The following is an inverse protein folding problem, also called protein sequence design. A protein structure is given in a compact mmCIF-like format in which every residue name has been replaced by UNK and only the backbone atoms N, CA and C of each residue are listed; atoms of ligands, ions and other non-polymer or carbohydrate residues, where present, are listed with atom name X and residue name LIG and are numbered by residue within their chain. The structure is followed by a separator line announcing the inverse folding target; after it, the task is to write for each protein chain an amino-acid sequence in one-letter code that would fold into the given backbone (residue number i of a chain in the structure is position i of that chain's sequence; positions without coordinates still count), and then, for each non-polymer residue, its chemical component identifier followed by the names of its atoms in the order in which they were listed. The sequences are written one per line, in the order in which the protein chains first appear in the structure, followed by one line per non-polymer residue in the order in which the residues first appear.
data_IF_869396982617
#
_entry.id   IF_869396982617
#
_cell.length_a   1.000
_cell.length_b   1.000
_cell.length_c   1.000
_cell.angle_alpha   90.00
_cell.angle_beta   90.00
_cell.angle_gamma   90.00
#
_symmetry.space_group_name_H-M   'P 1'
#
loop_
_entity.id
_entity.type
_entity.pdbx_description
1 polymer ?
#
# COMPACT_ATOMS: atom_id res chain seq x y z
N UNK A 1 2.81 -10.59 4.12
CA UNK A 1 3.71 -11.44 4.77
C UNK A 1 5.10 -10.55 4.80
N UNK A 2 6.43 -10.90 6.00
CA UNK A 2 6.88 -10.17 6.10
C UNK A 2 8.15 -10.06 5.56
N UNK A 3 8.44 -8.57 4.99
CA UNK A 3 9.19 -8.88 4.04
C UNK A 3 11.05 -9.04 4.62
N UNK A 4 11.90 -10.22 4.07
CA UNK A 4 13.21 -10.39 4.88
C UNK A 4 14.50 -10.23 3.92
N UNK A 5 15.11 -9.27 4.43
CA UNK A 5 16.48 -8.68 4.08
C UNK A 5 17.50 -9.01 3.85
N UNK A 6 17.28 -11.16 4.31
CA UNK A 6 18.03 -11.97 4.58
C UNK A 6 18.93 -13.12 3.41
N UNK A 7 19.75 -13.59 3.58
CA UNK A 7 20.58 -13.98 2.45
C UNK A 7 20.45 -15.24 2.54
N UNK A 8 19.48 -16.05 3.49
CA UNK A 8 19.58 -17.16 4.66
C UNK A 8 18.16 -17.71 4.08
N UNK A 9 17.44 -17.93 2.75
CA UNK A 9 16.24 -18.14 2.73
C UNK A 9 16.12 -19.03 3.38
N UNK A 10 16.98 -20.60 2.84
CA UNK A 10 17.32 -21.73 3.52
C UNK A 10 16.83 -21.69 4.60
N UNK A 11 17.00 -20.88 5.55
CA UNK A 11 17.02 -21.27 6.85
C UNK A 11 15.48 -21.19 7.45
N UNK A 12 14.98 -19.72 6.53
CA UNK A 12 13.61 -19.13 6.65
C UNK A 12 12.73 -20.50 6.34
N UNK A 13 12.68 -21.14 5.24
CA UNK A 13 11.93 -22.02 5.10
C UNK A 13 12.08 -23.69 6.45
N UNK A 14 13.03 -23.67 6.63
CA UNK A 14 13.37 -24.25 8.06
C UNK A 14 12.37 -23.97 9.24
N UNK A 15 12.66 -22.74 9.94
CA UNK A 15 11.47 -21.60 10.67
C UNK A 15 10.34 -22.25 10.45
N UNK A 16 9.87 -21.75 9.35
CA UNK A 16 8.43 -21.78 9.00
C UNK A 16 8.06 -22.64 8.58
N UNK A 17 8.77 -23.85 8.44
CA UNK A 17 8.39 -25.22 8.69
C UNK A 17 8.10 -26.04 9.69
N UNK A 18 9.21 -25.29 10.78
CA UNK A 18 8.76 -25.64 12.44
C UNK A 18 7.80 -24.92 12.96
N UNK A 19 7.35 -23.73 12.62
CA UNK A 19 6.44 -22.77 12.75
C UNK A 19 5.36 -23.17 12.67
N UNK A 20 4.68 -23.36 11.46
CA UNK A 20 3.37 -24.52 11.20
C UNK A 20 3.08 -25.57 11.94
N UNK A 21 4.52 -26.52 12.03
CA UNK A 21 4.16 -27.42 12.30
C UNK A 21 4.08 -27.47 13.58
N UNK A 22 4.62 -26.63 14.97
CA UNK A 22 3.71 -26.49 15.99
C UNK A 22 2.38 -25.52 16.28
N UNK A 23 2.30 -24.85 15.23
CA UNK A 23 0.78 -23.83 14.99
C UNK A 23 0.42 -24.08 14.09
N UNK A 24 -0.64 -25.03 13.98
CA UNK A 24 -0.70 -25.38 12.52
C UNK A 24 -1.54 -24.08 12.11
N UNK A 25 -2.30 -23.81 12.78
CA UNK A 25 -3.37 -22.55 12.77
C UNK A 25 -2.76 -21.21 12.89
N UNK A 26 -1.29 -21.54 11.97
CA UNK A 26 -0.34 -20.02 12.12
C UNK A 26 -0.91 -19.72 10.69
N UNK A 27 -1.43 -18.98 9.98
CA UNK A 27 -2.20 -18.91 8.51
C UNK A 27 -0.76 -17.52 8.21
N UNK A 28 -0.60 -16.80 9.25
CA UNK A 28 0.40 -16.01 8.14
C UNK A 28 1.70 -16.60 7.77
N UNK A 29 1.98 -17.60 8.86
CA UNK A 29 3.00 -18.33 8.59
C UNK A 29 3.05 -19.46 7.66
N UNK A 30 2.09 -19.90 7.51
CA UNK A 30 1.73 -20.56 6.34
C UNK A 30 1.98 -20.24 4.89
N UNK A 31 1.29 -18.82 4.82
CA UNK A 31 1.07 -18.27 3.66
C UNK A 31 2.98 -17.99 3.66
N UNK A 32 3.63 -17.32 4.26
CA UNK A 32 5.02 -16.95 4.53
C UNK A 32 6.03 -17.83 3.72
N UNK A 33 5.24 -19.38 4.46
CA UNK A 33 6.24 -20.94 3.76
C UNK A 33 5.62 -20.62 2.27
N UNK A 34 4.31 -20.79 2.00
CA UNK A 34 4.41 -21.44 0.46
C UNK A 34 5.16 -20.14 -0.46
N UNK A 35 4.97 -18.54 -0.18
CA UNK A 35 5.76 -17.67 -0.82
C UNK A 35 7.31 -17.79 -1.15
N UNK A 36 7.70 -17.97 0.27
CA UNK A 36 9.06 -18.39 0.31
C UNK A 36 9.51 -19.80 -0.59
N UNK A 37 8.64 -20.79 -0.53
CA UNK A 37 9.32 -21.94 -1.50
C UNK A 37 9.02 -21.66 -2.56
N UNK A 38 7.85 -20.66 -3.67
CA UNK A 38 8.00 -20.33 -4.39
C UNK A 38 9.61 -19.39 -4.61
N UNK A 39 9.86 -18.47 -3.87
CA UNK A 39 11.09 -17.79 -4.04
C UNK A 39 12.68 -18.56 -4.55
N UNK A 40 12.32 -19.80 -3.55
CA UNK A 40 13.72 -20.33 -3.56
C UNK A 40 13.35 -21.41 -4.64
N UNK A 41 12.23 -21.33 -5.61
CA UNK A 41 11.98 -22.65 -7.18
C UNK A 41 12.02 -24.04 -5.83
N UNK A 42 11.43 -24.36 -4.73
CA UNK A 42 10.99 -25.48 -4.30
C UNK A 42 9.78 -26.42 -4.64
N UNK A 43 9.46 -26.32 -5.39
CA UNK A 43 8.13 -27.19 -6.21
C UNK A 43 7.44 -28.00 -5.77
N UNK A 44 8.00 -29.53 -4.79
CA UNK A 44 8.27 -30.19 -4.65
C UNK A 44 6.47 -30.89 -3.71
N UNK A 45 6.04 -29.73 -3.40
CA UNK A 45 4.74 -29.95 -2.33
C UNK A 45 3.80 -28.53 -3.31
N UNK A 46 4.22 -28.09 -3.93
CA UNK A 46 3.59 -27.06 -4.61
C UNK A 46 2.11 -26.97 -4.97
N UNK A 47 1.45 -27.79 -5.59
CA UNK A 47 0.03 -28.35 -5.52
C UNK A 47 -0.77 -28.55 -4.57
N UNK A 48 -0.33 -29.36 -3.37
CA UNK A 48 -0.91 -29.49 -1.72
C UNK A 48 -0.57 -27.95 -1.10
N UNK A 49 0.41 -27.04 -1.28
CA UNK A 49 0.52 -25.94 -0.78
C UNK A 49 -0.74 -25.02 -1.28
N UNK A 50 -0.45 -24.83 -2.87
CA UNK A 50 -1.50 -24.11 -3.35
C UNK A 50 -2.84 -24.39 -3.08
N UNK A 51 -3.45 -25.43 -2.70
CA UNK A 51 -4.38 -26.19 -2.71
C UNK A 51 -5.16 -25.50 -1.03
N UNK A 52 -4.39 -26.11 -0.04
CA UNK A 52 -4.18 -25.61 1.30
C UNK A 52 -4.64 -23.81 1.34
N UNK A 53 -3.84 -22.84 0.70
CA UNK A 53 -3.64 -21.58 0.74
C UNK A 53 -4.83 -21.20 -0.03
N UNK A 54 -5.39 -21.88 -1.00
CA UNK A 54 -6.75 -21.57 -1.70
C UNK A 54 -8.22 -21.40 -0.41
N UNK A 55 -8.18 -22.61 -0.08
CA UNK A 55 -8.69 -22.69 1.46
C UNK A 55 -8.71 -22.11 2.48
N UNK A 56 -7.52 -21.98 2.64
CA UNK A 56 -7.44 -20.71 3.80
C UNK A 56 -7.96 -19.20 3.30
N UNK A 57 -7.52 -19.08 2.14
CA UNK A 57 -8.41 -17.77 1.10
C UNK A 57 -9.86 -17.20 1.16
N UNK A 58 -10.64 -18.67 0.60
CA UNK A 58 -11.83 -18.79 0.98
C UNK A 58 -12.49 -18.63 2.22
N UNK A 59 -11.97 -19.15 3.03
CA UNK A 59 -12.32 -19.03 4.64
C UNK A 59 -12.11 -18.09 5.25
N UNK A 60 -11.70 -16.99 4.35
CA UNK A 60 -11.44 -15.33 4.96
C UNK A 60 -10.38 -15.25 5.84
N UNK A 61 -9.37 -15.88 5.86
CA UNK A 61 -7.75 -16.67 6.82
C UNK A 61 -6.83 -15.28 6.88
N UNK A 62 -6.98 -14.28 7.51
CA UNK A 62 -6.02 -13.46 7.32
C UNK A 62 -4.51 -13.84 7.37
N UNK A 63 -3.19 -12.99 6.83
CA UNK A 63 -1.89 -13.22 6.52
C UNK A 63 -1.47 -13.03 5.22
N UNK A 64 -1.70 -12.96 3.95
CA UNK A 64 -1.65 -12.71 2.93
C UNK A 64 -2.07 -11.60 2.40
N UNK A 65 -1.11 -10.63 1.82
CA UNK A 65 -1.20 -9.72 1.56
C UNK A 65 -1.03 -9.38 -0.28
N UNK A 66 -2.37 -8.42 -0.97
CA UNK A 66 -2.79 -8.46 -1.85
C UNK A 66 -1.29 -8.95 -2.86
N UNK A 67 -0.34 -7.98 -2.65
CA UNK A 67 1.39 -7.88 -3.65
C UNK A 67 1.84 -9.04 -3.43
N UNK A 68 1.95 -9.83 -2.70
CA UNK A 68 2.93 -11.70 -2.04
C UNK A 68 1.79 -12.28 -3.54
N UNK A 69 0.21 -11.97 -2.76
CA UNK A 69 -0.72 -12.77 -3.92
C UNK A 69 -0.42 -12.88 -5.29
N UNK A 70 0.11 -12.27 -5.61
CA UNK A 70 0.13 -12.30 -6.92
C UNK A 70 0.87 -13.09 -7.97
N UNK A 71 2.08 -13.38 -6.27
CA UNK A 71 2.80 -14.45 -7.36
C UNK A 71 2.13 -16.15 -7.14
N UNK A 72 0.81 -15.86 -6.44
CA UNK A 72 -0.01 -17.45 -6.81
C UNK A 72 -1.07 -17.35 -7.77
N UNK A 73 -1.49 -18.43 -8.57
CA UNK A 73 -2.16 -18.57 -9.78
C UNK A 73 -3.81 -18.38 -9.22
N UNK A 74 -4.09 -17.31 -8.39
CA UNK A 74 -5.01 -17.24 -7.68
C UNK A 74 -6.09 -16.79 -9.23
N UNK A 75 -7.55 -17.01 -8.91
CA UNK A 75 -9.09 -16.83 -9.71
C UNK A 75 -9.08 -15.20 -9.12
N UNK A 76 -9.85 -14.13 -10.20
CA UNK A 76 -10.09 -12.85 -9.55
C UNK A 76 -10.96 -12.99 -8.21
N UNK A 77 -11.73 -13.71 -8.12
CA UNK A 77 -12.68 -14.23 -6.66
C UNK A 77 -11.43 -14.42 -5.42
N UNK A 78 -10.71 -15.08 -5.80
CA UNK A 78 -9.65 -15.50 -4.39
C UNK A 78 -8.94 -14.26 -3.90
N UNK A 79 -8.01 -13.68 -5.35
CA UNK A 79 -7.46 -12.05 -5.24
C UNK A 79 -8.69 -11.02 -4.39
N UNK A 80 -9.88 -11.02 -5.09
CA UNK A 80 -10.71 -10.33 -4.01
C UNK A 80 -10.85 -10.65 -2.72
N UNK A 81 -10.95 -11.99 -2.31
CA UNK A 81 -11.24 -12.51 -0.86
C UNK A 81 -9.74 -12.18 -0.22
N UNK A 82 -8.43 -12.09 -0.71
CA UNK A 82 -7.40 -11.94 -0.19
C UNK A 82 -7.02 -10.27 0.35
N UNK A 83 -7.51 -9.61 -0.84
CA UNK A 83 -7.78 -8.12 -0.70
C UNK A 83 -8.81 -7.54 0.25
N UNK A 84 -10.05 -7.78 0.12
CA UNK A 84 -10.59 -7.95 1.41
C UNK A 84 -10.38 -8.17 2.65
N UNK A 85 -9.99 -9.11 2.79
CA UNK A 85 -9.56 -9.71 4.62
C UNK A 85 -8.08 -8.84 4.87
N UNK A 86 -7.01 -8.26 3.73
CA UNK A 86 -6.24 -7.39 4.38
C UNK A 86 -6.97 -5.68 4.39
N UNK A 87 -8.09 -5.63 3.29
CA UNK A 87 -8.37 -4.18 3.80
C UNK A 87 -9.35 -3.96 4.77
N UNK A 88 -9.91 -5.04 5.98
CA UNK A 88 -10.45 -5.37 6.83
C UNK A 88 -9.69 -4.71 8.33
N UNK A 89 -7.92 -5.01 8.15
CA UNK A 89 -7.31 -4.36 8.69
C UNK A 89 -7.19 -2.57 8.74
N UNK A 90 -7.73 -2.27 8.06
CA UNK A 90 -8.09 -0.67 8.52
C UNK A 90 -9.03 -0.22 9.53
N UNK A 91 -9.98 -1.11 9.60
CA UNK A 91 -11.63 -0.43 10.47
C UNK A 91 -10.81 -0.17 11.94
N UNK A 92 -9.97 -1.04 12.52
CA UNK A 92 -9.73 -0.52 14.14
C UNK A 92 -9.75 1.18 13.99
N UNK A 93 -8.34 1.18 13.09
CA UNK A 93 -7.99 2.60 12.75
C UNK A 93 -9.26 3.95 12.30
N UNK A 94 -9.93 3.40 11.37
CA UNK A 94 -11.40 4.05 10.93
C UNK A 94 -12.26 4.18 12.18
N UNK A 95 -12.45 3.31 13.19
CA UNK A 95 -13.48 3.85 13.92
C UNK A 95 -12.78 4.25 15.11
N UNK A 96 -11.23 4.28 15.17
CA UNK A 96 -11.01 5.75 16.37
C UNK A 96 -11.25 6.69 15.87
N UNK A 97 -10.49 6.84 14.73
CA UNK A 97 -10.65 8.39 13.99
C UNK A 97 -11.34 8.98 13.30
N UNK A 98 -12.31 8.16 12.49
CA UNK A 98 -13.70 8.79 12.00
C UNK A 98 -14.31 9.83 13.07
N UNK A 99 -15.10 9.93 14.08
CA UNK A 99 -15.18 10.78 14.86
C UNK A 99 -14.80 12.19 15.15
N UNK A 100 -13.30 12.31 14.98
CA UNK A 100 -12.83 13.35 15.07
C UNK A 100 -12.71 14.04 14.09
N UNK A 101 -12.26 13.26 12.49
CA UNK A 101 -12.48 13.84 11.17
C UNK A 101 -13.75 14.34 10.40
N UNK A 102 -13.45 15.40 10.23
CA UNK A 102 -14.28 16.12 9.25
C UNK A 102 -14.23 16.06 8.12
N UNK A 103 -14.30 15.78 7.23
CA UNK A 103 -14.02 15.74 5.18
C UNK A 103 -14.47 16.81 5.05
N UNK A 104 -13.64 17.27 4.20
CA UNK A 104 -14.05 18.64 3.35
C UNK A 104 -14.56 18.27 2.20
N UNK A 105 -15.71 19.25 1.55
CA UNK A 105 -16.89 18.76 0.82
C UNK A 105 -16.67 19.24 -0.70
N UNK A 106 -15.89 18.88 -1.61
CA UNK A 106 -15.86 19.65 -3.28
C UNK A 106 -17.62 19.93 -3.11
N UNK A 107 -17.67 21.40 -3.88
CA UNK A 107 -18.76 21.75 -4.05
C UNK A 107 -18.74 21.31 -5.72
N UNK A 108 -18.86 19.67 -6.64
CA UNK A 108 -18.86 19.19 -7.80
C UNK A 108 -20.68 19.24 -8.53
N UNK A 109 -21.64 20.27 -7.22
CA UNK A 109 -22.87 20.27 -8.14
C UNK A 109 -22.73 21.48 -9.71
N UNK A 110 -21.70 22.23 -9.95
CA UNK A 110 -21.54 22.76 -10.83
C UNK A 110 -20.38 22.86 -11.45
N UNK A 111 -19.73 21.36 -11.39
CA UNK A 111 -18.30 21.27 -11.89
C UNK A 111 -17.50 22.07 -11.05
N UNK A 112 -15.89 21.95 -11.59
CA UNK A 112 -14.78 22.75 -10.94
C UNK A 112 -14.68 23.81 -12.18
N UNK A 113 -14.58 25.07 -10.90
CA UNK A 113 -14.92 26.17 -11.40
C UNK A 113 -14.00 26.78 -12.47
N UNK A 114 -14.24 27.63 -13.96
CA UNK A 114 -13.25 28.02 -15.18
C UNK A 114 -12.02 28.30 -14.87
N UNK A 115 -11.62 28.68 -13.89
CA UNK A 115 -10.68 29.10 -12.81
C UNK A 115 -9.76 29.06 -11.45
N UNK A 116 -10.29 27.78 -11.26
CA UNK A 116 -9.68 27.02 -10.88
C UNK A 116 -8.90 25.44 -11.46
N UNK A 117 -7.91 25.34 -10.53
CA UNK A 117 -6.97 23.97 -10.75
C UNK A 117 -7.40 23.11 -10.12
N UNK A 118 -7.68 21.76 -10.91
CA UNK A 118 -8.08 20.27 -9.82
C UNK A 118 -6.57 20.13 -9.37
N UNK A 119 -6.91 20.45 -8.37
CA UNK A 119 -6.17 19.87 -6.89
C UNK A 119 -6.04 18.18 -6.91
N UNK A 120 -4.61 17.64 -6.58
CA UNK A 120 -4.42 15.96 -6.48
C UNK A 120 -4.03 16.38 -5.53
N UNK A 121 -3.86 15.63 -4.06
CA UNK A 121 -3.35 14.24 -3.55
C UNK A 121 -2.93 13.74 -4.12
N UNK A 122 -1.62 13.44 -3.76
CA UNK A 122 -0.46 11.93 -4.27
C UNK A 122 0.05 11.51 -2.76
N UNK A 123 -0.17 10.30 -2.74
CA UNK A 123 0.75 9.99 -1.19
C UNK A 123 1.63 8.61 -1.82
N UNK A 124 2.61 8.52 -1.30
CA UNK A 124 3.32 6.83 -1.10
C UNK A 124 4.25 7.56 -0.20
N UNK A 125 4.66 5.90 -0.24
CA UNK A 125 5.82 5.99 0.59
C UNK A 125 7.35 5.52 -0.50
N UNK A 126 6.80 5.28 -1.38
CA UNK A 126 7.96 4.89 -2.65
C UNK A 126 8.89 5.70 -3.54
N UNK A 127 8.31 7.27 -3.16
CA UNK A 127 8.84 8.69 -4.05
C UNK A 127 10.31 8.68 -3.83
N UNK A 128 11.13 7.39 -4.16
CA UNK A 128 12.89 7.13 -4.15
C UNK A 128 13.13 6.52 -4.90
N UNK A 129 14.51 5.22 -4.63
CA UNK A 129 14.83 5.02 -5.87
C UNK A 129 13.98 3.70 -5.66
N UNK A 130 12.93 3.57 -5.21
CA UNK A 130 11.73 2.23 -5.76
C UNK A 130 11.35 2.35 -7.17
N UNK A 131 10.83 1.69 -7.35
CA UNK A 131 10.26 1.27 -8.65
C UNK A 131 8.97 2.60 -9.16
N UNK A 132 8.22 2.95 -7.77
CA UNK A 132 6.78 4.11 -8.25
C UNK A 132 7.57 5.31 -8.73
N UNK A 133 8.56 5.42 -7.89
CA UNK A 133 9.54 7.21 -7.66
C UNK A 133 10.76 7.38 -8.96
N UNK A 134 10.85 6.30 -9.54
CA UNK A 134 11.53 5.67 -10.79
C UNK A 134 10.63 6.31 -11.87
N UNK A 135 8.91 5.15 -11.82
CA UNK A 135 8.84 5.72 -13.19
C UNK A 135 8.02 7.23 -12.97
N UNK A 136 7.45 7.77 -11.77
CA UNK A 136 6.58 9.03 -11.62
C UNK A 136 7.58 10.27 -11.74
N UNK A 137 9.07 9.97 -11.55
CA UNK A 137 10.11 11.08 -11.72
C UNK A 137 9.82 12.33 -12.32
N UNK A 138 9.67 12.31 -13.49
CA UNK A 138 9.38 13.30 -14.25
C UNK A 138 7.86 13.33 -14.92
N UNK A 139 7.02 12.95 -14.05
CA UNK A 139 5.31 12.95 -14.41
C UNK A 139 5.12 14.18 -14.06
N UNK A 140 5.18 14.42 -12.72
CA UNK A 140 4.32 15.80 -12.15
C UNK A 140 4.99 17.29 -12.93
N UNK A 141 6.43 16.75 -13.41
CA UNK A 141 7.26 17.94 -14.21
C UNK A 141 6.33 18.19 -15.54
N UNK A 142 5.51 16.84 -16.41
CA UNK A 142 4.98 17.38 -17.30
C UNK A 142 3.41 17.72 -17.40
N UNK A 143 2.90 17.91 -16.24
CA UNK A 143 1.99 18.33 -16.22
C UNK A 143 1.84 19.63 -16.35
N UNK A 144 0.36 20.08 -16.87
CA UNK A 144 -0.04 21.13 -17.33
C UNK A 144 -0.79 22.01 -15.79
N UNK A 145 0.51 23.00 -15.43
CA UNK A 145 0.22 23.80 -14.40
C UNK A 145 -0.63 24.67 -14.00
N UNK A 146 -1.18 25.20 -15.27
CA UNK A 146 -2.80 25.95 -15.27
C UNK A 146 -3.65 24.98 -15.02
N UNK A 147 -3.92 23.95 -15.39
CA UNK A 147 -4.54 22.83 -14.83
C UNK A 147 -5.05 22.41 -13.49
N UNK A 148 -3.70 21.90 -13.20
CA UNK A 148 -3.13 21.33 -12.25
C UNK A 148 -2.74 21.94 -10.95
N UNK A 149 -2.77 21.30 -10.11
CA UNK A 149 -2.36 21.67 -8.66
C UNK A 149 -1.81 20.40 -8.01
N UNK A 150 -0.73 20.00 -7.36
CA UNK A 150 -0.10 18.82 -7.14
C UNK A 150 0.35 19.15 -5.35
N UNK A 151 -0.22 18.08 -5.10
CA UNK A 151 0.29 17.96 -3.21
C UNK A 151 0.87 16.90 -2.98
N UNK A 152 1.88 17.03 -2.23
CA UNK A 152 3.11 15.43 -2.30
C UNK A 152 3.04 14.94 -1.04
N UNK A 153 2.33 13.67 -0.22
CA UNK A 153 2.78 13.20 1.01
C UNK A 153 3.73 12.37 0.86
N UNK A 154 4.57 12.46 0.77
CA UNK A 154 5.88 11.13 0.74
C UNK A 154 5.61 10.51 2.93
N UNK A 155 5.67 9.29 2.63
CA UNK A 155 5.15 8.41 3.77
C UNK A 155 6.09 7.57 4.26
N UNK A 156 7.57 8.04 3.25
CA UNK A 156 8.91 7.38 3.99
C UNK A 156 9.91 8.34 4.34
N UNK A 157 11.24 7.82 4.69
CA UNK A 157 12.40 8.92 5.35
C UNK A 157 13.08 9.41 4.24
N UNK A 158 13.66 10.78 4.52
CA UNK A 158 13.94 11.84 3.05
C UNK A 158 15.54 11.08 3.16
N UNK A 159 15.72 10.25 1.83
CA UNK A 159 16.44 8.93 1.62
C UNK A 159 17.71 10.30 0.78
N UNK A 160 17.65 11.28 0.62
CA UNK A 160 18.58 12.24 0.22
C UNK A 160 18.93 11.82 -1.45
N UNK A 161 18.39 10.68 -1.95
CA UNK A 161 18.17 10.23 -3.56
C UNK A 161 17.31 11.26 -4.78
N UNK A 162 18.55 11.42 -5.57
CA UNK A 162 17.68 12.61 -6.33
C UNK A 162 16.46 12.49 -7.02
N UNK A 163 15.92 11.17 -6.83
CA UNK A 163 14.57 11.30 -7.49
C UNK A 163 13.66 11.63 -6.63
N UNK A 164 13.29 11.56 -5.21
CA UNK A 164 12.64 12.50 -4.44
C UNK A 164 13.02 13.50 -4.04
N UNK A 165 14.23 14.22 -4.53
CA UNK A 165 14.33 15.69 -5.18
C UNK A 165 13.74 16.08 -5.88
N UNK A 166 13.72 14.98 -7.13
CA UNK A 166 13.42 15.95 -8.63
C UNK A 166 11.93 15.49 -8.57
N UNK A 167 11.08 14.81 -7.58
CA UNK A 167 9.68 14.47 -7.37
C UNK A 167 9.21 16.40 -6.63
N UNK A 168 10.05 16.15 -5.45
CA UNK A 168 9.84 17.84 -4.45
C UNK A 168 9.70 18.54 -4.97
N UNK A 169 10.39 18.86 -6.05
CA UNK A 169 10.61 20.06 -6.80
C UNK A 169 9.62 20.03 -8.17
N UNK A 170 8.99 19.39 -8.46
CA UNK A 170 7.92 18.70 -9.45
C UNK A 170 6.78 18.98 -9.03
N UNK A 171 6.22 19.65 -7.89
CA UNK A 171 4.85 19.08 -7.33
C UNK A 171 4.99 20.89 -6.38
N UNK A 172 3.73 21.68 -6.25
CA UNK A 172 2.99 22.34 -5.81
C UNK A 172 3.62 22.36 -4.59
N UNK A 173 3.14 21.20 -3.41
CA UNK A 173 3.70 21.04 -2.19
C UNK A 173 4.12 19.87 -2.75
N UNK A 174 4.76 19.64 -0.80
CA UNK A 174 5.82 18.33 -0.60
C UNK A 174 5.82 18.30 1.20
N UNK A 175 5.05 17.46 1.48
CA UNK A 175 4.83 17.44 3.06
C UNK A 175 5.51 15.09 3.21
N UNK A 176 6.77 15.96 3.86
CA UNK A 176 7.13 14.43 4.70
C UNK A 176 6.32 14.06 5.62
N UNK A 177 5.52 12.74 5.64
CA UNK A 177 4.60 12.27 6.67
C UNK A 177 5.22 11.26 7.27
N UNK A 178 6.35 10.48 7.35
CA UNK A 178 6.53 9.03 7.52
C UNK A 178 6.42 9.36 8.98
N UNK A 179 5.28 8.77 9.39
CA UNK A 179 5.46 8.39 11.30
C UNK A 179 4.31 9.64 11.99
N UNK A 180 3.42 10.04 10.87
CA UNK A 180 2.17 10.69 11.17
C UNK A 180 1.00 9.83 11.81
N UNK A 181 0.60 10.38 12.51
CA UNK A 181 -0.79 9.66 12.96
C UNK A 181 -1.77 9.74 11.81
N UNK A 182 -3.07 9.09 11.73
CA UNK A 182 -3.54 8.34 10.85
C UNK A 182 -4.58 10.15 10.86
N UNK A 183 -5.09 10.06 11.84
CA UNK A 183 -6.12 11.53 12.03
C UNK A 183 -5.42 12.41 11.67
N UNK A 184 -4.28 12.95 11.97
CA UNK A 184 -3.29 14.61 11.76
C UNK A 184 -3.39 14.47 10.09
N UNK A 185 -2.53 13.28 10.05
CA UNK A 185 -2.25 13.03 8.57
C UNK A 185 -3.51 13.06 7.42
N UNK A 186 -4.93 12.99 8.01
CA UNK A 186 -6.11 12.88 6.99
C UNK A 186 -6.37 14.41 6.91
N UNK A 187 -6.05 15.09 8.39
CA UNK A 187 -6.24 16.52 8.22
C UNK A 187 -5.69 17.24 7.50
N UNK A 188 -4.37 17.12 7.72
CA UNK A 188 -3.34 17.41 6.50
C UNK A 188 -3.86 17.42 5.22
N UNK A 189 -4.08 16.37 4.72
CA UNK A 189 -4.67 16.25 3.51
C UNK A 189 -5.70 16.93 3.10
N UNK A 190 -6.51 17.02 3.76
CA UNK A 190 -8.22 17.74 4.30
C UNK A 190 -8.02 19.10 4.21
N UNK A 191 -6.96 19.65 4.43
CA UNK A 191 -6.66 21.26 4.83
C UNK A 191 -6.03 21.75 3.24
N UNK A 192 -5.66 20.78 2.21
CA UNK A 192 -4.84 21.02 0.73
C UNK A 192 -6.68 21.16 -0.11
N UNK A 193 -7.75 20.74 0.41
CA UNK A 193 -8.57 20.60 -0.40
C UNK A 193 -8.48 20.00 -1.46
N UNK A 194 -7.97 19.06 -2.00
CA UNK A 194 -7.31 18.31 -3.26
C UNK A 194 -8.63 17.60 -3.87
N UNK A 195 -9.33 17.92 -4.98
CA UNK A 195 -10.21 17.26 -5.61
C UNK A 195 -10.20 15.61 -5.55
N UNK A 196 -8.96 15.18 -6.12
CA UNK A 196 -8.55 13.85 -6.02
C UNK A 196 -7.50 13.41 -5.06
N UNK A 197 -7.57 12.62 -4.51
CA UNK A 197 -6.92 11.60 -4.16
C UNK A 197 -6.36 10.07 -4.52
N UNK A 198 -4.88 10.38 -4.92
CA UNK A 198 -4.08 9.02 -5.53
C UNK A 198 -3.24 8.45 -4.68
N UNK A 199 -3.46 7.30 -3.97
CA UNK A 199 -2.72 6.23 -3.62
C UNK A 199 -1.71 5.44 -4.42
N UNK A 200 -0.25 6.10 -4.73
CA UNK A 200 0.73 5.08 -5.11
C UNK A 200 1.24 4.17 -4.57
N UNK A 201 0.87 3.90 -3.60
CA UNK A 201 1.47 2.43 -2.57
C UNK A 201 0.64 1.00 -2.98
N UNK A 202 -0.85 1.29 -3.17
CA UNK A 202 -1.39 0.32 -2.22
C UNK A 202 -1.28 -0.95 -1.65
N UNK A 203 -1.06 -1.90 -1.70
CA UNK A 203 -1.16 -2.87 -0.21
C UNK A 203 0.44 -3.39 0.02
N UNK A 204 0.97 -2.31 0.22
CA UNK A 204 3.01 -2.72 0.07
C UNK A 204 3.10 -2.05 1.34
N UNK A 205 4.30 -2.07 1.53
CA UNK A 205 5.10 -1.87 2.96
C UNK A 205 4.80 0.34 3.24
N UNK A 206 4.61 1.14 4.52
CA UNK A 206 4.77 2.12 4.18
C UNK A 206 3.53 2.90 3.85
N UNK A 207 2.29 1.60 3.16
CA UNK A 207 1.44 1.77 2.54
C UNK A 207 0.23 2.98 3.80
N UNK A 208 -0.51 3.73 3.55
CA UNK A 208 -1.63 4.59 4.08
C UNK A 208 -2.77 4.55 4.06
N UNK A 209 -3.17 3.13 4.06
CA UNK A 209 -4.94 2.95 3.29
C UNK A 209 -5.81 3.77 4.13
N UNK A 210 -5.45 3.67 5.01
CA UNK A 210 -6.24 4.92 6.11
C UNK A 210 -6.73 5.75 5.62
N UNK A 211 -6.31 6.35 4.78
CA UNK A 211 -6.95 7.77 4.56
C UNK A 211 -7.45 8.05 3.43
N UNK A 212 -7.67 6.95 2.66
CA UNK A 212 -8.12 7.14 1.13
C UNK A 212 -9.53 6.92 2.53
N UNK A 213 -9.98 6.01 3.21
CA UNK A 213 -10.86 5.29 4.11
C UNK A 213 -11.40 6.36 5.37
N UNK A 214 -10.67 7.21 5.09
CA UNK A 214 -11.19 8.38 6.25
C UNK A 214 -12.16 9.36 5.27
#
# INVERSE_FOLDING_TARGET
AVEMPHPRLDECVTYFRHAVRLKPDFHAAYFSLVHLLGRVCDWRTWDEDLGTARRMIMEGKAGLGPIFALAFPLTDEEMCRVTRTRSQEVIPIINATRPYFVPWEPRYGNGIRADERLGLAVISADFNYKPVGQLVRHMFKMMDRTRFEIFCFYADSIDGSHILVDIAHSVDEFFPVKGMEPLRLAELVNNEQPHVLIDFNGYTEGARLEIGAL
#
